data_IF_539250535913
#
_entry.id   IF_539250535913
#
_cell.length_a   1.000
_cell.length_b   1.000
_cell.length_c   1.000
_cell.angle_alpha   90.00
_cell.angle_beta   90.00
_cell.angle_gamma   90.00
#
_symmetry.space_group_name_H-M   'P 1'
#
loop_
_entity.id
_entity.type
_entity.pdbx_description
1 polymer ?
#
# COMPACT_ATOMS: atom_id res chain seq x y z
N UNK A 1 -16.61 16.74 -4.10
CA UNK A 1 -15.50 15.82 -4.85
C UNK A 1 -14.71 14.94 -4.08
N UNK A 2 -14.76 13.73 -3.69
CA UNK A 2 -13.51 12.86 -3.20
C UNK A 2 -11.99 13.54 -3.63
N UNK A 3 -11.11 13.90 -2.84
CA UNK A 3 -9.53 13.69 -3.53
C UNK A 3 -8.75 12.61 -2.56
N UNK A 4 -8.07 11.81 -3.45
CA UNK A 4 -7.65 10.69 -3.62
C UNK A 4 -5.67 10.84 -3.60
N UNK A 5 -5.26 10.92 -2.43
CA UNK A 5 -3.77 11.42 -2.34
C UNK A 5 -3.05 9.65 -2.85
N UNK A 6 -2.64 9.64 -4.07
CA UNK A 6 -2.12 8.23 -4.24
C UNK A 6 -0.45 8.25 -4.10
N UNK A 7 0.64 7.76 -3.32
CA UNK A 7 2.47 8.12 -3.22
C UNK A 7 2.73 6.10 -3.60
N UNK A 8 3.66 6.02 -4.29
CA UNK A 8 4.95 5.30 -4.40
C UNK A 8 6.24 5.62 -4.39
N UNK A 9 7.23 4.81 -4.38
CA UNK A 9 8.30 4.25 -4.34
C UNK A 9 9.58 5.86 -3.50
N UNK A 10 8.95 5.89 -2.39
CA UNK A 10 9.65 6.53 -1.32
C UNK A 10 10.58 6.44 -1.05
N UNK A 11 11.12 5.24 -0.91
CA UNK A 11 12.53 4.55 -0.93
C UNK A 11 13.33 5.30 0.80
N UNK A 12 12.33 5.36 1.49
CA UNK A 12 12.85 6.17 2.97
C UNK A 12 12.76 7.81 3.27
N UNK A 13 12.31 8.53 1.73
CA UNK A 13 11.70 9.63 1.52
C UNK A 13 10.94 10.63 2.02
N UNK A 14 10.78 10.42 3.04
CA UNK A 14 8.99 11.05 3.60
C UNK A 14 9.50 12.74 3.55
N UNK A 15 10.10 13.36 3.73
CA UNK A 15 10.42 14.77 4.13
C UNK A 15 9.44 15.63 3.08
N UNK A 16 8.72 15.23 2.08
CA UNK A 16 7.45 15.63 1.07
C UNK A 16 6.39 15.83 1.61
N UNK A 17 5.91 15.05 2.68
CA UNK A 17 4.60 14.57 3.60
C UNK A 17 3.72 15.37 3.63
N UNK A 18 4.36 16.74 4.22
CA UNK A 18 3.57 17.58 4.67
C UNK A 18 2.76 18.55 3.41
N UNK A 19 3.48 18.79 2.29
CA UNK A 19 3.12 19.45 0.92
C UNK A 19 2.33 18.92 0.59
N UNK A 20 2.18 17.42 0.61
CA UNK A 20 1.30 16.39 -0.38
C UNK A 20 0.24 16.61 1.04
N UNK A 21 0.01 16.58 2.14
CA UNK A 21 -1.15 16.59 2.94
C UNK A 21 -1.74 18.23 3.03
N UNK A 22 -1.07 19.60 2.56
CA UNK A 22 -1.66 20.52 1.94
C UNK A 22 -2.68 20.77 1.04
N UNK A 23 -2.60 19.70 -0.17
CA UNK A 23 -3.61 19.59 -0.72
C UNK A 23 -5.13 19.13 -0.52
N UNK A 24 -5.36 18.87 1.15
CA UNK A 24 -6.34 18.13 2.20
C UNK A 24 -6.92 17.20 1.07
N UNK A 25 -6.19 15.93 0.75
CA UNK A 25 -6.72 14.67 0.44
C UNK A 25 -8.00 14.25 1.56
N UNK A 26 -9.17 13.78 0.83
CA UNK A 26 -9.79 13.23 1.78
C UNK A 26 -9.17 11.37 2.09
N UNK A 27 -8.47 11.12 1.63
CA UNK A 27 -7.79 9.80 1.79
C UNK A 27 -6.60 9.45 1.22
N UNK A 28 -5.78 8.60 1.60
CA UNK A 28 -4.24 8.71 0.92
C UNK A 28 -3.76 6.79 1.04
N UNK A 29 -3.05 6.76 -0.17
CA UNK A 29 -2.62 5.31 -0.80
C UNK A 29 -1.41 5.69 -0.64
N UNK A 30 -0.63 4.26 -0.36
CA UNK A 30 1.01 4.28 -0.72
C UNK A 30 0.86 3.11 -1.18
N UNK A 31 1.53 2.83 -2.71
CA UNK A 31 1.63 1.27 -2.73
C UNK A 31 3.05 1.40 -3.52
N UNK A 32 3.39 1.07 -2.41
CA UNK A 32 4.62 0.75 -2.30
C UNK A 32 5.83 1.29 -2.00
N UNK A 33 7.32 0.41 -2.19
CA UNK A 33 8.38 0.78 -1.93
C UNK A 33 8.75 2.20 -0.49
N UNK A 34 7.89 1.67 0.50
CA UNK A 34 8.05 2.69 1.45
C UNK A 34 9.47 3.07 1.94
N UNK A 35 10.23 2.06 2.30
CA UNK A 35 11.64 1.79 2.18
C UNK A 35 12.74 1.27 1.25
N UNK A 36 13.76 1.91 1.08
CA UNK A 36 15.08 1.41 0.54
C UNK A 36 15.24 -0.03 1.12
N UNK A 37 14.94 -1.26 0.90
CA UNK A 37 15.76 -2.46 2.13
C UNK A 37 15.89 -2.44 3.41
N UNK A 38 14.74 -1.49 3.83
CA UNK A 38 14.94 -1.24 5.29
C UNK A 38 15.18 0.20 5.97
N UNK A 39 15.24 0.30 7.19
CA UNK A 39 14.39 0.01 8.40
C UNK A 39 12.98 0.12 8.39
N UNK A 40 12.17 -0.64 8.67
CA UNK A 40 10.49 -0.23 8.87
C UNK A 40 10.26 0.43 9.80
N UNK A 41 11.45 0.52 11.12
CA UNK A 41 10.72 1.68 12.20
C UNK A 41 10.55 2.97 11.51
N UNK A 42 11.51 3.44 10.88
CA UNK A 42 11.11 4.73 10.58
C UNK A 42 9.68 5.20 9.52
N UNK A 43 9.01 3.54 9.25
CA UNK A 43 7.57 3.76 8.37
C UNK A 43 6.69 4.20 9.14
N UNK A 44 6.56 3.64 10.38
CA UNK A 44 5.83 3.85 11.07
C UNK A 44 5.20 5.57 11.97
N UNK A 45 6.48 5.83 12.11
CA UNK A 45 6.10 7.39 12.35
C UNK A 45 6.07 8.18 11.27
N UNK A 46 6.33 7.84 10.38
CA UNK A 46 5.58 8.95 8.81
C UNK A 46 4.14 8.23 8.82
N UNK A 47 3.75 6.98 8.80
CA UNK A 47 2.58 6.45 8.80
C UNK A 47 1.51 6.78 9.58
N UNK A 48 1.87 8.21 11.04
CA UNK A 48 1.80 8.77 11.82
C UNK A 48 1.33 9.99 11.76
N UNK A 49 2.03 10.90 10.56
CA UNK A 49 2.08 12.08 10.16
C UNK A 49 0.50 12.24 9.28
N UNK A 50 -0.06 11.05 9.09
CA UNK A 50 -1.74 10.90 8.33
C UNK A 50 -2.63 11.30 8.86
N UNK A 51 -3.45 12.48 8.43
CA UNK A 51 -4.58 12.88 9.52
C UNK A 51 -5.85 11.90 8.42
N UNK A 52 -6.02 11.71 7.92
CA UNK A 52 -6.69 10.87 6.91
C UNK A 52 -6.62 9.49 6.78
N UNK A 53 -7.78 8.48 6.39
CA UNK A 53 -7.49 7.12 6.30
C UNK A 53 -6.29 6.86 5.44
N UNK A 54 -5.29 6.43 5.52
CA UNK A 54 -3.79 5.83 4.77
C UNK A 54 -3.76 4.36 5.01
N UNK A 55 -4.02 4.18 3.61
CA UNK A 55 -4.04 2.39 3.25
C UNK A 55 -2.57 2.04 2.19
N UNK A 56 -2.09 1.73 2.80
CA UNK A 56 -0.42 0.68 2.34
C UNK A 56 -0.40 -0.88 2.06
N UNK A 57 0.48 -0.94 1.22
CA UNK A 57 0.81 -2.15 0.57
C UNK A 57 2.44 -1.81 0.31
N UNK A 58 3.33 -2.62 0.63
CA UNK A 58 4.60 -3.50 0.22
C UNK A 58 5.03 -3.00 -1.02
N UNK A 59 6.01 -2.23 -1.17
CA UNK A 59 6.57 -2.62 -2.54
C UNK A 59 7.69 -4.05 -2.67
N UNK A 60 8.38 -3.83 -3.39
CA UNK A 60 9.63 -5.05 -3.42
C UNK A 60 10.83 -4.42 -2.83
N UNK A 61 11.07 -3.50 -2.47
CA UNK A 61 12.28 -3.37 -1.66
C UNK A 61 11.80 -2.78 -0.19
N UNK A 62 10.50 -3.26 0.02
CA UNK A 62 10.24 -3.29 1.62
C UNK A 62 10.97 -4.58 1.92
N UNK A 63 11.51 -4.69 3.46
CA UNK A 63 11.47 -6.08 4.05
C UNK A 63 9.93 -6.57 4.30
N UNK A 64 9.86 -8.03 4.67
CA UNK A 64 8.21 -8.66 4.91
C UNK A 64 7.98 -8.08 6.02
N UNK A 65 8.52 -7.80 6.75
CA UNK A 65 8.37 -7.10 8.17
C UNK A 65 7.72 -6.10 8.15
N UNK A 66 8.06 -5.81 7.18
CA UNK A 66 6.58 -4.01 6.69
C UNK A 66 5.58 -4.67 7.05
N UNK A 67 4.82 -5.64 7.07
CA UNK A 67 3.70 -6.20 7.19
C UNK A 67 3.41 -5.75 8.33
N UNK A 68 4.26 -6.28 9.01
CA UNK A 68 3.63 -6.25 10.69
C UNK A 68 3.75 -4.94 11.26
N UNK A 69 5.06 -3.54 10.51
CA UNK A 69 4.49 -2.68 10.54
C UNK A 69 3.48 -1.84 10.16
N UNK A 70 2.62 -1.95 8.90
CA UNK A 70 1.62 -1.88 8.57
C UNK A 70 0.00 -2.14 9.46
N UNK A 71 0.54 -3.20 10.04
CA UNK A 71 -0.59 -3.93 11.29
C UNK A 71 -0.50 -3.15 12.24
N UNK A 72 0.67 -2.76 12.96
CA UNK A 72 0.59 -1.96 14.29
C UNK A 72 0.69 -0.68 14.07
N UNK A 73 0.48 0.07 12.84
CA UNK A 73 0.44 1.32 12.72
C UNK A 73 -1.42 1.70 12.59
N UNK A 74 -1.69 3.15 12.40
CA UNK A 74 -2.99 3.80 12.22
C UNK A 74 -3.21 3.41 10.63
N UNK A 75 -2.47 3.00 9.93
CA UNK A 75 -2.77 2.73 8.18
C UNK A 75 -3.23 1.23 8.28
N UNK A 76 -3.48 1.08 7.31
CA UNK A 76 -4.51 0.22 6.69
C UNK A 76 -3.80 -0.79 5.85
N UNK A 77 -3.29 -1.81 6.15
CA UNK A 77 -2.90 -2.66 5.44
C UNK A 77 -3.84 -3.21 3.95
N UNK A 78 -3.26 -3.31 3.13
CA UNK A 78 -4.12 -3.31 2.00
C UNK A 78 -3.57 -4.76 1.14
N UNK A 79 -2.40 -4.82 1.26
CA UNK A 79 -1.53 -6.31 0.91
C UNK A 79 -2.67 -7.51 1.27
N UNK A 80 -3.10 -8.40 0.28
CA UNK A 80 -3.82 -9.12 0.06
C UNK A 80 -5.61 -9.14 0.87
N UNK A 81 -5.66 -7.84 0.64
CA UNK A 81 -7.25 -7.55 0.81
C UNK A 81 -7.94 -6.49 0.05
N UNK A 82 -9.11 -6.71 0.35
CA UNK A 82 -10.43 -5.73 -1.09
C UNK A 82 -11.00 -4.93 0.48
N UNK A 83 -11.73 -3.83 -0.45
CA UNK A 83 -12.21 -2.69 0.16
C UNK A 83 -13.20 -2.02 -0.67
N UNK A 84 -13.83 -1.55 -0.12
CA UNK A 84 -14.67 -0.40 -0.59
C UNK A 84 -15.27 0.86 -0.83
N UNK A 85 -14.98 1.31 -1.30
CA UNK A 85 -15.05 3.44 -1.64
C UNK A 85 -16.34 3.48 -1.93
N UNK A 86 -17.44 3.72 -1.59
CA UNK A 86 -18.07 4.39 -2.42
C UNK A 86 -18.58 3.29 -3.82
N UNK A 87 -18.69 2.97 -4.67
CA UNK A 87 -18.97 1.82 -5.99
C UNK A 87 -18.05 1.33 -6.39
N UNK A 88 -16.48 1.76 -5.81
CA UNK A 88 -15.47 1.16 -6.21
C UNK A 88 -14.64 0.23 -5.40
N UNK A 89 -14.66 -1.03 -5.45
CA UNK A 89 -13.98 -2.08 -5.05
C UNK A 89 -12.13 -1.94 -5.21
N UNK A 90 -11.51 -1.77 -4.13
CA UNK A 90 -9.93 -1.83 -4.65
C UNK A 90 -9.54 -2.95 -3.77
N UNK A 91 -8.46 -3.55 -4.48
CA UNK A 91 -7.82 -4.62 -4.24
C UNK A 91 -6.38 -4.49 -4.04
N UNK A 92 -5.33 -5.40 -2.99
CA UNK A 92 -4.12 -4.40 -3.46
C UNK A 92 -2.84 -5.87 -2.77
N UNK A 93 -2.56 -6.00 -3.99
CA UNK A 93 -1.33 -6.49 -4.20
C UNK A 93 0.24 -5.82 -3.99
N UNK A 94 0.66 -6.25 -2.98
CA UNK A 94 2.45 -5.91 -2.57
C UNK A 94 3.44 -6.83 -3.52
N UNK A 95 4.35 -6.29 -3.01
CA UNK A 95 5.81 -6.65 -3.15
C UNK A 95 5.80 -6.67 -4.85
N UNK A 96 6.55 -7.32 -5.60
CA UNK A 96 6.92 -7.81 -6.88
C UNK A 96 6.96 -8.85 -7.23
N UNK A 97 6.79 -9.55 -8.37
CA UNK A 97 7.51 -10.81 -9.01
C UNK A 97 9.14 -10.81 -9.07
N UNK A 98 9.89 -11.87 -9.10
CA UNK A 98 10.90 -12.11 -8.97
C UNK A 98 11.69 -11.51 -10.24
N UNK A 99 13.01 -10.48 -9.33
CA UNK A 99 13.75 -9.44 -10.12
C UNK A 99 15.09 -10.05 -10.09
N UNK A 100 15.92 -9.93 -11.03
CA UNK A 100 17.53 -9.94 -11.04
C UNK A 100 18.33 -9.07 -9.80
N UNK A 101 17.28 -7.76 -9.21
CA UNK A 101 18.24 -7.20 -8.10
C UNK A 101 18.13 -7.82 -6.69
N UNK A 102 17.07 -9.17 -7.03
CA UNK A 102 16.65 -10.31 -5.56
C UNK A 102 16.24 -8.84 -3.79
N UNK A 103 15.73 -8.42 -4.50
CA UNK A 103 15.07 -7.08 -3.41
C UNK A 103 14.43 -7.68 -2.29
N UNK A 104 13.71 -7.75 -1.22
CA UNK A 104 13.38 -8.28 -0.20
C UNK A 104 11.91 -8.59 0.05
N UNK A 105 11.19 -7.89 -0.57
CA UNK A 105 9.89 -8.41 -0.83
C UNK A 105 9.41 -9.33 -2.67
N UNK A 106 9.96 -10.03 -2.77
CA UNK A 106 9.56 -10.82 -4.11
C UNK A 106 8.73 -12.11 -3.79
N UNK A 107 8.00 -12.32 -4.59
CA UNK A 107 6.95 -13.40 -4.78
C UNK A 107 7.32 -13.88 -6.08
N UNK A 108 6.73 -15.48 -6.09
CA UNK A 108 6.36 -16.13 -7.06
C UNK A 108 4.98 -15.87 -8.05
N UNK A 109 5.06 -16.30 -9.42
CA UNK A 109 3.69 -15.72 -10.15
C UNK A 109 2.77 -17.02 -8.88
N UNK A 110 2.95 -17.67 -8.62
CA UNK A 110 2.37 -18.90 -7.58
C UNK A 110 1.84 -18.08 -6.24
N UNK A 111 3.07 -17.56 -5.65
CA UNK A 111 2.19 -16.64 -4.67
C UNK A 111 1.48 -15.33 -4.65
N UNK A 112 1.92 -14.62 -5.85
CA UNK A 112 1.08 -13.54 -6.45
C UNK A 112 -0.39 -14.27 -6.71
N UNK A 113 -0.76 -14.80 -7.73
CA UNK A 113 -1.77 -15.36 -7.61
C UNK A 113 -2.94 -16.44 -6.39
N UNK A 114 -2.18 -16.61 -5.82
CA UNK A 114 -2.55 -16.99 -4.41
C UNK A 114 -3.37 -15.90 -3.68
N UNK A 115 -2.30 -14.89 -3.20
CA UNK A 115 -2.66 -13.53 -2.53
C UNK A 115 -3.79 -12.94 -3.20
N UNK A 116 -3.88 -12.67 -4.53
CA UNK A 116 -4.81 -12.29 -5.57
C UNK A 116 -6.39 -12.87 -5.26
N UNK A 117 -6.31 -13.89 -5.40
CA UNK A 117 -7.83 -14.63 -5.47
C UNK A 117 -8.37 -14.71 -3.82
N UNK A 118 -7.16 -14.88 -2.78
CA UNK A 118 -7.63 -14.78 -1.24
C UNK A 118 -8.59 -13.35 -1.28
N UNK A 119 -7.64 -12.11 -1.63
CA UNK A 119 -7.79 -10.96 -1.41
C UNK A 119 -9.62 -10.66 -2.58
N UNK A 120 -9.68 -11.02 -3.54
CA UNK A 120 -10.78 -11.05 -4.41
C UNK A 120 -11.83 -11.59 -3.63
N UNK A 121 -11.62 -13.19 -2.65
CA UNK A 121 -12.55 -13.08 -2.18
C UNK A 121 -13.73 -12.78 -1.41
N UNK A 122 -13.26 -11.75 -0.90
CA UNK A 122 -13.52 -10.60 -0.15
C UNK A 122 -13.95 -9.25 -1.13
N UNK A 123 -13.76 -9.27 -2.61
CA UNK A 123 -14.15 -7.85 -3.07
C UNK A 123 -15.76 -8.21 -3.41
N UNK A 124 -16.19 -6.96 -3.32
CA UNK A 124 -17.63 -6.52 -3.92
C UNK A 124 -17.45 -6.84 -5.44
N UNK A 125 -18.38 -7.17 -6.17
CA UNK A 125 -18.82 -6.64 -7.32
C UNK A 125 -18.96 -5.76 -7.89
N UNK A 126 -17.60 -5.03 -8.68
CA UNK A 126 -18.13 -3.77 -9.13
C UNK A 126 -19.01 -3.73 -10.05
N UNK A 127 -20.26 -2.58 -9.57
CA UNK A 127 -21.53 -2.35 -10.60
C UNK A 127 -20.75 -1.54 -11.61
N UNK A 128 -20.02 -0.78 -11.65
CA UNK A 128 -19.40 -0.19 -13.28
C UNK A 128 -18.22 -0.33 -13.45
N UNK A 129 -17.93 -0.79 -14.68
CA UNK A 129 -16.51 -0.65 -15.13
C UNK A 129 -16.01 0.99 -15.24
N UNK A 130 -14.88 1.00 -14.88
CA UNK A 130 -14.55 2.22 -14.98
C UNK A 130 -13.42 2.05 -16.07
N UNK A 131 -13.79 1.69 -17.07
CA UNK A 131 -13.00 2.40 -18.29
C UNK A 131 -13.74 3.44 -19.17
#
# INVERSE_FOLDING_TARGET
MMKILLLTDLHGQYGKLGSFLELEPDLAFIAGDLTDMGPCEPVKEFLEEFNVPCFALPGNCDPKEILDTLEESDAICLHGASMTIGNVTITGIGGSNTTPFNTPFELTEEEIEKVLSDAEAHASPNVHNIL
#
